data_IF_750146986497
#
_entry.id   IF_750146986497
#
_cell.length_a   1.000
_cell.length_b   1.000
_cell.length_c   1.000
_cell.angle_alpha   90.00
_cell.angle_beta   90.00
_cell.angle_gamma   90.00
#
_symmetry.space_group_name_H-M   'P 1'
#
loop_
_entity.id
_entity.type
_entity.pdbx_description
1 polymer ?
#
# COMPACT_ATOMS: atom_id res chain seq x y z
N UNK A 1 7.05 -5.68 -19.24
CA UNK A 1 6.26 -6.59 -18.53
C UNK A 1 6.27 -6.13 -17.29
N UNK A 2 7.36 -6.40 -16.40
CA UNK A 2 7.96 -5.83 -15.02
C UNK A 2 6.93 -4.30 -14.42
N UNK A 3 7.30 -3.41 -15.19
CA UNK A 3 6.65 -2.36 -14.70
C UNK A 3 5.30 -2.16 -14.87
N UNK A 4 4.36 -3.32 -16.13
CA UNK A 4 3.14 -3.65 -16.06
C UNK A 4 2.42 -3.74 -14.71
N UNK A 5 3.39 -4.78 -13.64
CA UNK A 5 2.88 -5.31 -13.04
C UNK A 5 3.19 -4.89 -12.06
N UNK A 6 3.77 -3.82 -11.60
CA UNK A 6 3.97 -3.25 -10.79
C UNK A 6 3.10 -2.00 -10.34
N UNK A 7 2.60 -1.57 -12.00
CA UNK A 7 2.21 -0.60 -11.54
C UNK A 7 0.80 -0.85 -11.18
N UNK A 8 0.13 -1.48 -11.92
CA UNK A 8 -1.01 -2.33 -11.55
C UNK A 8 -1.38 -2.94 -9.66
N UNK A 9 -0.30 -3.21 -9.27
CA UNK A 9 -0.37 -3.80 -8.03
C UNK A 9 0.17 -2.69 -6.99
N UNK A 10 0.44 -1.81 -7.82
CA UNK A 10 0.44 -0.13 -6.96
C UNK A 10 -0.90 0.50 -7.19
N UNK A 11 -1.62 0.17 -7.86
CA UNK A 11 -3.06 0.89 -8.28
C UNK A 11 -3.66 0.19 -7.12
N UNK A 12 -3.84 -0.83 -6.72
CA UNK A 12 -4.47 -2.35 -6.20
C UNK A 12 -4.07 -1.67 -4.75
N UNK A 13 -2.63 -1.54 -4.21
CA UNK A 13 -2.54 -0.92 -2.99
C UNK A 13 -3.07 0.37 -2.67
N UNK A 14 -3.06 1.27 -3.20
CA UNK A 14 -3.22 2.60 -3.16
C UNK A 14 -4.92 2.27 -2.99
N UNK A 15 -5.96 1.18 -3.74
CA UNK A 15 -7.23 1.26 -3.50
C UNK A 15 -7.50 0.67 -2.38
N UNK A 16 -6.82 -0.28 -1.91
CA UNK A 16 -6.43 -1.40 -0.48
C UNK A 16 -6.16 -0.26 0.69
N UNK A 17 -5.38 0.82 0.97
CA UNK A 17 -5.39 1.81 1.95
C UNK A 17 -6.62 2.45 1.68
N UNK A 18 -6.80 3.27 0.61
CA UNK A 18 -7.75 4.10 0.92
C UNK A 18 -9.69 2.96 1.09
N UNK A 19 -9.70 1.96 0.87
CA UNK A 19 -10.68 1.06 1.22
C UNK A 19 -10.76 1.01 2.90
N UNK A 20 -9.09 0.31 4.01
CA UNK A 20 -8.99 0.68 4.73
C UNK A 20 -9.75 1.79 5.67
N UNK A 21 -8.90 3.15 5.18
CA UNK A 21 -9.16 4.62 5.45
C UNK A 21 -10.44 4.37 5.79
N UNK A 22 -11.62 4.65 4.95
CA UNK A 22 -12.88 4.33 4.39
C UNK A 22 -13.63 3.15 5.27
N UNK A 23 -13.09 2.24 5.74
CA UNK A 23 -13.97 1.31 6.99
C UNK A 23 -14.29 1.80 7.82
N UNK A 24 -13.83 2.79 8.74
CA UNK A 24 -13.67 3.13 9.88
C UNK A 24 -13.38 2.27 10.62
N UNK A 25 -12.95 1.17 11.10
CA UNK A 25 -12.46 -0.01 11.77
C UNK A 25 -11.99 0.46 13.00
N UNK A 26 -12.26 0.46 14.28
CA UNK A 26 -11.93 0.84 15.72
C UNK A 26 -10.84 0.68 16.31
N UNK A 27 -9.52 -0.19 15.10
CA UNK A 27 -7.98 0.06 15.33
C UNK A 27 -7.84 1.14 14.47
N UNK A 28 -8.00 1.99 13.32
CA UNK A 28 -8.03 3.46 13.41
C UNK A 28 -8.80 4.56 14.40
N UNK A 29 -9.91 4.36 15.30
CA UNK A 29 -10.20 5.31 16.24
C UNK A 29 -9.46 5.42 17.36
N UNK A 30 -8.48 4.46 17.35
CA UNK A 30 -7.68 4.30 18.92
C UNK A 30 -6.57 5.52 18.52
N UNK A 31 -6.08 5.86 17.05
CA UNK A 31 -5.38 6.67 16.69
C UNK A 31 -5.59 8.30 17.10
N UNK A 32 -4.65 9.08 17.53
CA UNK A 32 -5.02 10.47 17.83
C UNK A 32 -6.18 10.90 16.85
N UNK A 33 -6.96 12.00 17.15
CA UNK A 33 -7.81 12.78 15.78
C UNK A 33 -6.91 13.52 14.77
N UNK A 34 -5.43 14.06 15.20
CA UNK A 34 -4.35 15.34 14.45
C UNK A 34 -3.68 13.59 13.80
N UNK A 35 -3.86 12.65 14.16
CA UNK A 35 -2.72 11.88 12.79
C UNK A 35 -3.86 10.94 11.87
N UNK A 36 -5.46 11.59 12.33
CA UNK A 36 -5.97 10.66 11.44
C UNK A 36 -6.10 11.25 9.52
N UNK A 37 -6.30 12.51 9.87
CA UNK A 37 -5.97 13.27 8.78
C UNK A 37 -4.33 13.35 7.84
N UNK A 38 -3.81 13.57 9.05
CA UNK A 38 -2.32 13.34 8.47
C UNK A 38 -1.47 12.12 7.54
N UNK A 39 -2.09 11.11 8.68
CA UNK A 39 -1.61 9.73 8.36
C UNK A 39 -1.82 8.73 7.28
N UNK A 40 -3.59 9.46 6.53
CA UNK A 40 -4.04 9.53 5.66
C UNK A 40 -2.93 9.56 4.16
N UNK A 41 -2.51 11.20 4.27
CA UNK A 41 -2.11 11.45 3.04
C UNK A 41 -0.49 10.90 2.92
N UNK A 42 -0.21 11.34 4.67
CA UNK A 42 1.50 10.69 4.31
C UNK A 42 1.79 9.17 4.12
N UNK A 43 0.72 8.48 4.47
CA UNK A 43 0.30 6.82 3.93
C UNK A 43 0.14 6.79 2.48
N UNK A 44 -0.37 7.61 1.91
CA UNK A 44 -0.75 7.61 0.39
C UNK A 44 0.62 8.02 -0.24
N UNK A 45 1.02 8.49 0.72
CA UNK A 45 2.93 9.26 0.17
C UNK A 45 3.86 8.31 -0.06
N UNK A 46 3.96 7.48 1.24
CA UNK A 46 4.85 6.26 2.04
C UNK A 46 4.51 5.51 0.16
N UNK A 47 3.18 4.92 0.18
CA UNK A 47 2.81 4.07 -0.87
C UNK A 47 3.37 4.48 -2.30
N UNK A 48 3.19 5.83 -2.20
CA UNK A 48 3.95 6.27 -3.60
C UNK A 48 5.28 6.33 -3.57
N UNK A 49 6.19 6.50 -2.79
CA UNK A 49 7.46 6.01 -2.61
C UNK A 49 7.96 5.26 -3.40
N UNK A 50 7.24 3.97 -2.64
CA UNK A 50 7.40 2.28 -2.75
C UNK A 50 7.23 2.15 -4.31
N UNK A 51 6.10 2.52 -4.92
CA UNK A 51 5.85 2.38 -6.54
C UNK A 51 6.98 2.92 -6.90
N UNK A 52 7.05 4.06 -7.08
CA UNK A 52 7.94 5.21 -7.85
C UNK A 52 9.40 4.07 -7.62
N UNK A 53 10.14 3.48 -6.30
CA UNK A 53 10.92 2.82 -6.47
C UNK A 53 11.12 1.81 -7.08
N UNK A 54 10.05 0.81 -6.86
CA UNK A 54 9.83 -0.43 -7.59
C UNK A 54 10.27 -0.07 -8.98
N UNK A 55 8.84 1.11 -9.68
CA UNK A 55 9.29 0.87 -11.06
C UNK A 55 11.18 1.58 -11.31
N UNK A 56 11.36 3.00 -10.62
CA UNK A 56 12.62 2.89 -11.28
C UNK A 56 13.56 1.71 -11.40
N UNK A 57 13.58 0.84 -9.92
CA UNK A 57 14.37 -0.34 -10.11
C UNK A 57 14.00 -1.23 -11.38
N UNK A 58 13.04 -1.90 -11.74
CA UNK A 58 12.08 -2.37 -12.75
C UNK A 58 12.76 -1.49 -13.95
N UNK A 59 13.16 -0.09 -14.24
CA UNK A 59 13.25 0.35 -15.76
C UNK A 59 15.06 -0.40 -15.91
N UNK A 60 15.12 -0.09 -14.61
CA UNK A 60 16.97 -0.39 -14.75
C UNK A 60 17.46 -1.88 -15.15
N UNK A 61 16.00 -2.25 -14.97
CA UNK A 61 16.18 -4.57 -15.28
C UNK A 61 16.12 -4.62 -13.91
N UNK A 62 16.41 -4.50 -12.59
CA UNK A 62 16.61 -4.65 -11.55
C UNK A 62 15.59 -5.69 -11.19
N UNK A 63 15.82 -7.09 -11.52
CA UNK A 63 14.37 -7.92 -11.33
C UNK A 63 14.54 -7.90 -9.46
N UNK A 64 14.93 -7.49 -8.98
CA UNK A 64 14.89 -7.39 -7.27
C UNK A 64 13.93 -6.81 -6.80
N UNK A 65 14.16 -5.45 -7.43
CA UNK A 65 12.98 -4.43 -7.31
C UNK A 65 11.67 -4.73 -7.39
N UNK A 66 11.31 -5.57 -8.65
CA UNK A 66 9.92 -5.93 -8.82
C UNK A 66 9.27 -6.84 -8.05
N UNK A 67 10.52 -7.99 -7.55
CA UNK A 67 10.37 -9.11 -6.57
C UNK A 67 9.84 -8.61 -5.06
N UNK A 68 10.84 -7.47 -4.59
CA UNK A 68 10.08 -6.26 -3.08
C UNK A 68 8.92 -5.88 -3.39
N UNK A 69 8.58 -5.46 -4.25
CA UNK A 69 7.78 -4.76 -4.71
C UNK A 69 6.41 -5.63 -4.56
N UNK A 70 6.39 -6.83 -5.55
CA UNK A 70 5.60 -8.23 -5.37
C UNK A 70 5.29 -8.18 -3.94
N UNK A 71 6.44 -8.58 -3.09
CA UNK A 71 5.77 -9.02 -1.62
C UNK A 71 5.26 -8.07 -0.91
N UNK A 72 5.83 -6.70 -0.75
CA UNK A 72 5.35 -6.04 -0.24
C UNK A 72 3.82 -5.70 -0.52
N UNK A 73 3.53 -5.76 -1.92
CA UNK A 73 1.96 -5.78 -2.70
C UNK A 73 0.91 -6.66 -1.30
N UNK A 74 1.72 -7.71 -1.82
CA UNK A 74 1.05 -9.53 -0.65
C UNK A 74 1.07 -8.76 0.56
N UNK A 75 1.87 -8.36 1.28
CA UNK A 75 1.92 -8.12 2.59
C UNK A 75 0.70 -6.88 2.80
N UNK A 76 0.71 -5.78 1.81
CA UNK A 76 -0.46 -5.02 2.53
C UNK A 76 -1.65 -5.52 2.08
N UNK A 77 -2.04 -6.32 1.14
CA UNK A 77 -2.96 -7.00 0.56
C UNK A 77 -3.63 -8.12 2.20
N UNK A 78 -3.13 -8.88 2.25
CA UNK A 78 -2.90 -9.82 3.83
C UNK A 78 -3.62 -8.84 4.70
N UNK A 79 -3.02 -7.54 5.01
CA UNK A 79 -3.10 -6.54 5.93
C UNK A 79 -4.16 -5.83 6.19
N UNK A 80 -4.58 -5.73 4.87
CA UNK A 80 -5.66 -5.14 4.11
C UNK A 80 -7.04 -6.12 4.51
N UNK A 81 -6.81 -7.08 4.04
CA UNK A 81 -7.51 -8.05 4.65
C UNK A 81 -8.38 -8.97 5.64
N UNK A 82 -7.20 -8.59 6.33
CA UNK A 82 -7.52 -8.43 7.50
C UNK A 82 -8.19 -7.95 8.49
N UNK A 83 -7.88 -6.51 8.20
CA UNK A 83 -8.48 -5.19 8.90
C UNK A 83 -10.01 -5.32 8.32
N UNK A 84 -10.40 -5.51 7.03
CA UNK A 84 -11.56 -5.34 6.00
C UNK A 84 -12.24 -6.20 6.44
N UNK A 85 -12.22 -7.56 7.01
CA UNK A 85 -12.82 -8.56 7.46
C UNK A 85 -12.85 -8.55 8.94
N UNK A 86 -12.49 -7.89 9.72
CA UNK A 86 -12.59 -7.58 10.50
C UNK A 86 -11.80 -8.65 12.06
N UNK A 87 -11.32 -9.59 11.30
CA UNK A 87 -10.48 -10.90 12.02
C UNK A 87 -9.18 -9.55 12.65
N UNK A 88 -8.83 -9.27 12.70
CA UNK A 88 -7.96 -7.68 13.73
C UNK A 88 -8.81 -6.39 14.08
#
# INVERSE_FOLDING_TARGET
MAILIIFLLGIGNFALHQAIMESGHPLLDQLPWFYHALSSRLSLFVEFLMLLGGLLLASEGIAWGALGYLAYSLLNAISAWLILSGRV
#
